data_IF_624220234669
#
_entry.id   IF_624220234669
#
_cell.length_a   1.000
_cell.length_b   1.000
_cell.length_c   1.000
_cell.angle_alpha   90.00
_cell.angle_beta   90.00
_cell.angle_gamma   90.00
#
_symmetry.space_group_name_H-M   'P 1'
#
loop_
_entity.id
_entity.type
_entity.pdbx_description
1 polymer ?
#
# COMPACT_ATOMS: atom_id res chain seq x y z
N UNK A 1 -30.25 7.59 9.99
CA UNK A 1 -30.06 6.50 10.01
C UNK A 1 -30.60 5.36 10.90
N UNK A 2 -32.03 5.87 11.19
CA UNK A 2 -32.58 4.82 12.49
C UNK A 2 -32.78 3.95 11.82
N UNK A 3 -32.98 2.45 12.67
CA UNK A 3 -32.80 1.54 11.84
C UNK A 3 -31.62 0.89 10.93
N UNK A 4 -30.52 1.61 10.88
CA UNK A 4 -29.54 1.39 9.78
C UNK A 4 -28.38 0.69 10.07
N UNK A 5 -27.18 0.72 9.76
CA UNK A 5 -25.24 0.35 10.28
C UNK A 5 -24.84 1.21 10.22
N UNK A 6 -23.91 1.86 11.24
CA UNK A 6 -22.93 2.71 10.97
C UNK A 6 -21.86 1.67 11.21
N UNK A 7 -20.91 1.99 10.51
CA UNK A 7 -19.34 1.91 10.40
C UNK A 7 -18.25 3.11 11.02
N UNK A 8 -17.71 2.64 12.10
CA UNK A 8 -16.74 3.33 12.40
C UNK A 8 -15.18 2.59 12.08
N UNK A 9 -14.63 3.31 11.28
CA UNK A 9 -13.10 3.09 11.12
C UNK A 9 -12.62 3.57 12.48
N UNK A 10 -10.95 3.38 12.81
CA UNK A 10 -10.10 3.51 13.01
C UNK A 10 -10.70 3.37 14.63
N UNK A 11 -11.32 3.27 15.31
CA UNK A 11 -11.91 3.09 16.63
C UNK A 11 -10.96 3.59 17.84
N UNK A 12 -9.77 2.86 17.22
CA UNK A 12 -8.61 3.00 18.64
C UNK A 12 -7.63 4.22 19.10
N UNK A 13 -7.71 5.16 17.32
CA UNK A 13 -7.88 6.82 17.39
C UNK A 13 -8.67 7.52 18.08
N UNK A 14 -9.32 7.29 18.52
CA UNK A 14 -10.39 8.31 19.00
C UNK A 14 -9.93 9.01 20.34
N UNK A 15 -10.05 10.34 20.61
CA UNK A 15 -9.95 10.90 21.53
C UNK A 15 -10.72 10.61 22.89
N UNK A 16 -10.39 10.71 24.48
CA UNK A 16 -11.05 10.22 25.59
C UNK A 16 -12.81 11.02 25.52
N UNK A 17 -13.00 12.08 25.06
CA UNK A 17 -13.69 12.96 24.73
C UNK A 17 -14.87 12.07 23.94
N UNK A 18 -14.61 11.53 22.72
CA UNK A 18 -14.94 11.15 21.79
C UNK A 18 -15.57 9.62 22.12
N UNK A 19 -14.30 8.64 22.84
CA UNK A 19 -15.36 8.03 23.21
C UNK A 19 -16.15 7.73 24.66
N UNK A 20 -16.39 8.80 25.59
CA UNK A 20 -17.14 8.53 26.44
C UNK A 20 -18.50 9.15 25.53
N UNK A 21 -18.33 9.89 24.59
CA UNK A 21 -19.42 9.88 23.39
C UNK A 21 -20.40 8.85 23.43
N UNK A 22 -19.36 8.38 22.44
CA UNK A 22 -19.87 6.87 21.68
C UNK A 22 -20.53 5.91 22.81
N UNK A 23 -19.81 5.58 23.88
CA UNK A 23 -20.23 4.79 24.67
C UNK A 23 -21.11 4.90 25.25
N UNK A 24 -21.58 6.27 25.52
CA UNK A 24 -23.45 6.92 25.85
C UNK A 24 -24.44 6.68 24.90
N UNK A 25 -24.13 6.60 23.14
CA UNK A 25 -24.30 6.29 22.25
C UNK A 25 -25.04 4.91 22.17
N UNK A 26 -23.98 4.24 22.55
CA UNK A 26 -23.86 2.96 22.82
C UNK A 26 -24.58 2.42 24.00
N UNK A 27 -24.77 3.12 24.99
CA UNK A 27 -25.89 2.47 26.38
C UNK A 27 -26.86 3.12 26.15
N UNK A 28 -26.97 4.75 26.14
CA UNK A 28 -28.35 4.99 26.13
C UNK A 28 -29.44 4.92 25.00
N UNK A 29 -28.85 4.22 23.56
CA UNK A 29 -29.57 4.64 22.41
C UNK A 29 -29.85 6.01 21.87
N UNK A 30 -29.10 7.04 21.99
CA UNK A 30 -29.43 8.36 22.56
C UNK A 30 -28.32 9.40 22.33
N UNK A 31 -28.62 10.10 21.63
CA UNK A 31 -27.48 11.29 21.24
C UNK A 31 -28.09 12.94 20.76
N UNK A 32 -26.80 13.90 21.57
CA UNK A 32 -27.26 15.31 20.99
C UNK A 32 -26.75 15.81 19.86
N UNK A 33 -26.98 16.56 19.35
CA UNK A 33 -26.57 17.35 17.94
C UNK A 33 -25.41 18.16 18.43
N UNK A 34 -23.95 18.95 17.68
CA UNK A 34 -23.63 19.92 18.29
C UNK A 34 -24.56 21.40 18.12
N UNK A 35 -24.00 21.71 19.61
CA UNK A 35 -24.69 23.23 20.00
C UNK A 35 -26.35 23.07 20.00
N UNK A 36 -26.73 22.07 20.27
CA UNK A 36 -27.90 21.17 20.54
C UNK A 36 -28.31 20.66 21.70
N UNK A 37 -29.51 21.49 22.93
CA UNK A 37 -29.39 20.12 24.37
C UNK A 37 -30.64 19.16 23.61
N UNK A 38 -31.26 18.87 22.07
CA UNK A 38 -32.29 17.98 22.12
C UNK A 38 -31.64 16.58 21.61
N UNK A 39 -32.15 15.84 22.94
CA UNK A 39 -31.74 14.42 22.86
C UNK A 39 -32.40 13.64 21.76
N UNK A 40 -32.16 12.55 21.23
CA UNK A 40 -32.50 11.76 19.63
C UNK A 40 -32.06 10.60 20.23
N UNK A 41 -33.18 9.75 20.40
CA UNK A 41 -33.40 8.41 20.13
C UNK A 41 -33.06 7.63 19.10
N UNK A 42 -31.89 6.74 19.04
CA UNK A 42 -31.66 5.99 17.82
C UNK A 42 -31.17 4.87 17.88
N UNK A 43 -31.92 4.01 16.74
CA UNK A 43 -31.59 2.66 16.48
C UNK A 43 -30.61 1.99 15.90
N UNK A 44 -29.54 1.43 15.91
CA UNK A 44 -28.58 1.34 15.22
C UNK A 44 -27.52 0.12 15.24
N UNK A 45 -27.20 -0.55 14.06
CA UNK A 45 -26.24 -1.72 14.43
C UNK A 45 -25.03 -0.80 14.45
N UNK A 46 -23.97 -1.24 15.54
CA UNK A 46 -22.72 -0.80 14.96
C UNK A 46 -21.50 -1.75 14.67
N UNK A 47 -20.74 -1.65 13.55
CA UNK A 47 -19.50 -2.14 12.85
C UNK A 47 -18.25 -1.26 13.34
N UNK A 48 -17.57 -1.66 13.71
CA UNK A 48 -16.09 -1.17 14.06
C UNK A 48 -14.88 -2.15 13.49
N UNK A 49 -13.87 -0.98 13.36
CA UNK A 49 -12.79 -1.41 12.98
C UNK A 49 -11.65 -1.09 13.27
N UNK A 50 -10.83 -1.22 13.65
CA UNK A 50 -9.47 -1.05 14.13
C UNK A 50 -8.11 -1.82 13.74
N UNK A 51 -6.89 -1.12 13.52
CA UNK A 51 -5.77 -1.42 13.18
C UNK A 51 -4.90 -1.81 14.35
N UNK A 52 -5.45 -1.19 15.61
CA UNK A 52 -4.45 -1.61 17.02
C UNK A 52 -5.26 -2.76 17.78
N UNK A 53 -4.46 -2.87 18.65
CA UNK A 53 -4.60 -4.05 19.73
C UNK A 53 -5.21 -3.04 21.02
N UNK A 54 -6.54 -3.30 20.99
CA UNK A 54 -7.52 -2.20 22.11
C UNK A 54 -6.93 -3.25 23.33
N UNK A 55 -7.05 -4.43 23.77
CA UNK A 55 -6.77 -5.31 24.94
C UNK A 55 -5.59 -4.01 25.63
N UNK A 56 -4.93 -3.88 24.57
CA UNK A 56 -3.38 -3.57 24.74
C UNK A 56 -3.40 -1.91 25.48
N UNK A 57 -4.36 -1.11 24.55
CA UNK A 57 -4.64 0.41 24.22
C UNK A 57 -5.77 0.59 25.93
N UNK A 58 -6.38 -0.94 26.38
CA UNK A 58 -6.95 -0.47 27.81
C UNK A 58 -6.06 -0.58 28.56
N UNK A 59 -5.01 -1.64 28.72
CA UNK A 59 -3.95 -1.86 29.99
C UNK A 59 -3.27 -0.40 29.71
N UNK A 60 -2.89 0.20 28.63
CA UNK A 60 -1.81 1.39 28.66
C UNK A 60 -2.87 2.41 28.97
N UNK A 61 -4.52 2.86 29.72
CA UNK A 61 -5.17 3.76 29.69
C UNK A 61 -5.71 4.85 28.65
N UNK A 62 -5.47 4.57 27.64
CA UNK A 62 -5.47 4.91 26.13
C UNK A 62 -7.02 4.59 25.84
N UNK A 63 -7.49 3.57 25.62
CA UNK A 63 -8.80 3.16 25.56
C UNK A 63 -9.43 2.31 26.72
N UNK A 64 -10.72 3.57 26.92
CA UNK A 64 -11.49 3.05 28.23
C UNK A 64 -12.07 1.47 27.81
N UNK A 65 -12.07 0.95 29.31
CA UNK A 65 -12.46 -0.63 29.51
C UNK A 65 -14.06 -1.06 28.86
N UNK A 66 -15.01 0.16 29.75
CA UNK A 66 -16.14 -0.23 29.16
C UNK A 66 -16.27 0.19 27.58
N UNK A 67 -16.17 0.93 26.33
CA UNK A 67 -16.19 1.27 25.57
C UNK A 67 -15.69 -0.29 25.13
N UNK A 68 -14.32 -0.53 25.18
CA UNK A 68 -14.10 -1.95 24.88
C UNK A 68 -14.87 -3.00 24.65
N UNK A 69 -15.71 -3.59 25.90
CA UNK A 69 -16.47 -4.38 26.40
C UNK A 69 -17.75 -4.58 25.49
N UNK A 70 -17.95 -3.00 25.25
CA UNK A 70 -19.35 -2.41 24.01
C UNK A 70 -19.21 -2.98 22.99
N UNK A 71 -17.71 -2.93 22.10
CA UNK A 71 -17.82 -2.77 20.55
C UNK A 71 -17.04 -4.40 20.89
N UNK A 72 -16.36 -5.41 21.30
CA UNK A 72 -15.89 -6.46 21.21
C UNK A 72 -16.38 -7.40 21.83
N UNK A 73 -18.30 -7.54 21.27
CA UNK A 73 -18.62 -8.48 21.23
C UNK A 73 -18.60 -9.99 20.27
N UNK A 74 -18.52 -9.60 19.28
CA UNK A 74 -17.74 -10.28 18.02
C UNK A 74 -16.74 -9.85 17.57
N UNK A 75 -15.78 -10.23 17.85
CA UNK A 75 -14.55 -9.65 17.34
C UNK A 75 -14.22 -10.30 16.03
N UNK A 76 -14.09 -10.06 14.82
CA UNK A 76 -13.19 -10.42 13.66
C UNK A 76 -12.24 -9.97 13.06
N UNK A 77 -11.39 -11.15 13.13
CA UNK A 77 -10.19 -11.21 12.59
C UNK A 77 -9.75 -10.98 11.27
N UNK A 78 -9.17 -10.02 10.48
CA UNK A 78 -8.97 -10.27 9.17
C UNK A 78 -7.45 -10.64 9.04
N UNK A 79 -6.96 -11.75 8.45
CA UNK A 79 -5.79 -11.72 8.37
C UNK A 79 -5.12 -11.07 7.52
N UNK A 80 -3.83 -10.49 7.44
CA UNK A 80 -2.97 -9.54 6.42
C UNK A 80 -3.04 -10.99 5.23
N UNK A 81 -2.65 -9.88 4.14
CA UNK A 81 -2.36 -10.60 2.87
C UNK A 81 -1.51 -11.70 3.13
N UNK A 82 0.11 -11.68 3.77
CA UNK A 82 1.28 -12.25 3.80
C UNK A 82 0.38 -13.94 4.02
N UNK A 83 -0.86 -14.05 4.69
CA UNK A 83 -1.23 -15.36 5.32
C UNK A 83 -2.56 -15.41 4.53
N UNK A 84 -2.38 -15.10 3.34
CA UNK A 84 -3.19 -15.43 2.15
C UNK A 84 -2.77 -15.37 1.16
N UNK A 85 -1.84 -15.66 0.57
CA UNK A 85 -1.50 -15.54 -0.73
C UNK A 85 -2.06 -16.51 -1.66
N UNK A 86 -2.80 -17.01 -1.68
CA UNK A 86 -3.78 -17.86 -2.13
C UNK A 86 -4.38 -16.84 -3.21
N UNK A 87 -4.77 -15.57 -2.11
CA UNK A 87 -6.26 -14.97 -3.08
C UNK A 87 -5.10 -13.63 -4.09
N UNK A 88 -3.73 -13.73 -3.64
CA UNK A 88 -3.46 -12.59 -4.78
C UNK A 88 -3.36 -12.86 -6.21
N UNK A 89 -3.25 -14.01 -6.81
CA UNK A 89 -3.69 -14.04 -8.22
C UNK A 89 -5.30 -13.46 -8.79
N UNK A 90 -6.29 -14.38 -7.94
CA UNK A 90 -7.95 -13.47 -8.05
C UNK A 90 -7.63 -11.64 -7.85
N UNK A 91 -7.35 -11.11 -6.61
CA UNK A 91 -7.04 -10.27 -6.14
C UNK A 91 -6.39 -8.96 -7.83
N UNK A 92 -4.99 -9.65 -8.07
CA UNK A 92 -4.22 -9.12 -9.19
C UNK A 92 -4.95 -8.84 -10.19
N UNK A 93 -5.69 -10.21 -10.84
CA UNK A 93 -6.30 -9.97 -12.27
C UNK A 93 -7.78 -9.23 -11.76
N UNK A 94 -8.28 -8.88 -10.71
CA UNK A 94 -9.66 -7.93 -10.13
C UNK A 94 -8.69 -6.39 -10.47
N UNK A 95 -7.66 -6.27 -10.23
CA UNK A 95 -6.82 -4.91 -9.82
C UNK A 95 -6.64 -4.35 -11.59
N UNK A 96 -6.15 -5.59 -12.61
CA UNK A 96 -5.84 -5.44 -13.61
C UNK A 96 -6.78 -4.74 -14.63
N UNK A 97 -8.29 -5.43 -14.25
CA UNK A 97 -9.40 -5.18 -15.24
C UNK A 97 -9.84 -3.93 -14.81
N UNK A 98 -9.82 -3.89 -13.88
CA UNK A 98 -9.94 -1.94 -13.24
C UNK A 98 -9.19 -0.71 -13.92
N UNK A 99 -7.91 -1.05 -13.49
CA UNK A 99 -6.53 -0.37 -14.27
C UNK A 99 -6.67 0.02 -15.80
N UNK A 100 -6.64 -1.19 -16.28
CA UNK A 100 -7.30 -1.23 -18.20
C UNK A 100 -7.95 -0.40 -18.00
N UNK A 101 -9.35 -0.33 -17.60
CA UNK A 101 -10.33 0.87 -18.19
C UNK A 101 -10.07 1.61 -17.93
N UNK A 102 -9.45 1.90 -16.72
CA UNK A 102 -9.20 3.32 -16.11
C UNK A 102 -8.36 3.99 -17.31
N UNK A 103 -7.05 3.39 -17.44
CA UNK A 103 -5.73 4.02 -18.49
C UNK A 103 -6.08 3.64 -19.76
N UNK A 104 -7.36 2.98 -20.15
CA UNK A 104 -7.45 2.80 -21.68
C UNK A 104 -6.55 1.92 -22.15
N UNK A 105 -6.09 0.86 -21.39
CA UNK A 105 -5.38 -0.11 -21.82
C UNK A 105 -5.45 -1.79 -21.92
N UNK A 106 -5.08 -2.89 -22.66
CA UNK A 106 -5.30 -4.29 -22.35
C UNK A 106 -3.97 -4.88 -22.14
N UNK A 107 -3.97 -5.02 -21.00
CA UNK A 107 -3.03 -5.79 -19.99
C UNK A 107 -3.82 -7.11 -20.01
N UNK A 108 -3.20 -8.17 -20.78
CA UNK A 108 -4.44 -9.37 -20.66
C UNK A 108 -3.84 -10.69 -19.34
N UNK A 109 -3.04 -10.07 -18.80
CA UNK A 109 -2.49 -10.67 -17.24
C UNK A 109 -0.98 -10.58 -16.69
N UNK A 110 -1.28 -11.09 -16.21
CA UNK A 110 0.64 -11.48 -15.13
C UNK A 110 0.71 -12.99 -15.77
N UNK A 111 2.31 -12.67 -15.63
CA UNK A 111 3.28 -14.18 -16.27
C UNK A 111 3.22 -14.93 -15.08
N UNK A 112 3.21 -16.38 -14.80
CA UNK A 112 3.52 -16.99 -13.40
C UNK A 112 4.66 -16.88 -12.85
N UNK A 113 5.59 -16.41 -13.64
CA UNK A 113 6.77 -15.81 -12.58
C UNK A 113 6.24 -14.80 -11.48
N UNK A 114 5.82 -13.52 -12.93
CA UNK A 114 5.31 -12.20 -11.88
C UNK A 114 4.33 -12.67 -10.51
N UNK A 115 3.81 -13.62 -10.95
CA UNK A 115 2.68 -13.82 -9.76
C UNK A 115 3.30 -14.90 -8.63
N UNK A 116 4.23 -15.81 -8.63
CA UNK A 116 5.20 -16.32 -7.95
C UNK A 116 6.07 -14.93 -7.31
N UNK A 117 6.65 -13.78 -8.01
CA UNK A 117 7.23 -12.88 -7.49
C UNK A 117 6.75 -12.23 -6.62
N UNK A 118 5.70 -11.99 -7.15
CA UNK A 118 4.52 -11.34 -6.11
C UNK A 118 3.96 -12.03 -4.82
N UNK A 119 3.89 -13.61 -5.02
CA UNK A 119 3.64 -14.58 -3.67
C UNK A 119 4.86 -14.32 -2.65
N UNK A 120 5.74 -14.43 -3.41
CA UNK A 120 6.53 -14.71 -2.12
C UNK A 120 6.97 -12.75 -1.40
N UNK A 121 6.49 -12.08 -1.67
CA UNK A 121 7.22 -10.45 -0.91
C UNK A 121 5.51 -10.65 0.12
N UNK A 122 6.16 -10.13 1.05
CA UNK A 122 5.47 -10.09 2.36
C UNK A 122 4.14 -9.16 2.68
N UNK A 123 4.34 -8.30 1.43
CA UNK A 123 2.77 -7.17 1.58
C UNK A 123 2.39 -6.50 3.18
N UNK A 124 3.72 -5.71 3.72
CA UNK A 124 3.62 -4.49 4.57
C UNK A 124 2.07 -3.57 4.60
N UNK A 125 2.13 -3.23 3.35
CA UNK A 125 0.55 -2.59 2.92
C UNK A 125 -0.23 -3.16 2.74
N UNK A 126 -0.52 -4.54 2.74
CA UNK A 126 -1.76 -6.15 2.31
C UNK A 126 -2.38 -5.71 1.10
N UNK A 127 -3.39 -5.50 1.04
CA UNK A 127 -4.17 -4.92 -0.27
C UNK A 127 -3.94 -4.12 -0.86
N UNK A 128 -3.57 -3.22 -0.17
CA UNK A 128 -3.21 -1.34 -1.04
C UNK A 128 -2.14 -1.60 -1.21
N UNK A 129 -1.21 -2.04 -0.72
CA UNK A 129 0.26 -2.18 -1.48
C UNK A 129 0.40 -3.11 -2.55
N UNK A 130 -0.52 -3.73 -2.61
CA UNK A 130 -0.83 -4.87 -3.93
C UNK A 130 -1.41 -4.04 -4.68
N UNK A 131 -2.55 -3.36 -5.04
CA UNK A 131 -3.10 -2.51 -5.86
C UNK A 131 -2.24 -1.41 -6.39
N UNK A 132 -1.35 -0.49 -5.19
CA UNK A 132 -0.76 0.44 -5.97
C UNK A 132 0.37 -0.58 -7.17
N UNK A 133 1.09 -1.21 -6.55
CA UNK A 133 2.03 -2.29 -7.00
C UNK A 133 1.52 -2.54 -8.67
N UNK A 134 0.08 -3.07 -8.77
CA UNK A 134 -0.84 -3.59 -9.81
C UNK A 134 -0.83 -2.10 -10.35
N UNK A 135 -1.52 -0.87 -10.06
CA UNK A 135 -1.74 0.03 -10.46
C UNK A 135 -0.62 1.07 -11.38
N UNK A 136 0.52 0.83 -11.23
CA UNK A 136 1.99 1.11 -11.33
C UNK A 136 2.01 0.11 -12.54
N UNK A 137 1.79 -0.88 -11.95
CA UNK A 137 2.93 -1.65 -13.45
C UNK A 137 1.99 -1.81 -14.47
N UNK A 138 0.40 -1.71 -14.46
CA UNK A 138 -0.22 -1.36 -15.57
C UNK A 138 -0.01 -0.07 -16.34
N UNK A 139 -0.10 1.06 -15.58
CA UNK A 139 0.28 2.34 -15.96
C UNK A 139 1.45 2.62 -16.76
N UNK A 140 2.43 1.62 -16.33
CA UNK A 140 4.11 1.84 -16.93
C UNK A 140 4.62 1.15 -18.29
N UNK A 141 3.29 -0.24 -17.91
CA UNK A 141 3.44 -1.19 -19.33
C UNK A 141 3.61 -0.93 -20.34
N UNK A 142 4.80 -1.78 -20.99
CA UNK A 142 4.66 -1.60 -22.08
C UNK A 142 4.33 -2.48 -23.32
N UNK A 143 4.23 -3.66 -22.58
CA UNK A 143 3.49 -5.02 -22.70
C UNK A 143 2.64 -5.09 -22.83
N UNK A 144 1.64 -6.42 -23.25
CA UNK A 144 0.62 -6.99 -22.90
C UNK A 144 0.28 -8.23 -21.83
N UNK A 145 1.45 -8.36 -21.51
CA UNK A 145 1.61 -9.35 -20.36
C UNK A 145 2.65 -8.45 -19.41
N UNK A 146 2.57 -8.45 -17.54
CA UNK A 146 3.20 -8.11 -16.57
C UNK A 146 4.28 -9.09 -16.09
N UNK A 147 5.45 -8.41 -16.32
CA UNK A 147 6.58 -9.37 -16.07
C UNK A 147 7.50 -8.75 -14.71
N UNK A 148 7.90 -9.80 -14.21
CA UNK A 148 8.49 -9.57 -12.86
C UNK A 148 9.05 -8.05 -12.57
N UNK A 149 9.57 -7.74 -13.24
CA UNK A 149 10.53 -6.24 -13.77
C UNK A 149 9.66 -5.19 -13.58
N UNK A 150 8.60 -5.38 -14.18
CA UNK A 150 7.52 -4.50 -13.58
C UNK A 150 6.84 -3.93 -12.56
N UNK A 151 7.63 -5.00 -11.57
CA UNK A 151 6.57 -5.21 -9.96
C UNK A 151 8.00 -4.32 -9.13
N UNK A 152 7.97 -3.12 -9.02
CA UNK A 152 9.02 -2.36 -7.85
C UNK A 152 8.84 -2.67 -6.94
N UNK A 153 8.52 -3.85 -6.20
CA UNK A 153 8.58 -4.25 -4.72
C UNK A 153 9.15 -3.61 -3.64
N UNK A 154 8.36 -2.69 -2.50
CA UNK A 154 9.26 -1.68 -1.78
C UNK A 154 9.69 -0.63 -1.94
N UNK A 155 9.48 -0.40 -3.11
CA UNK A 155 9.83 0.89 -3.58
C UNK A 155 8.70 1.66 -3.97
N UNK A 156 7.69 1.84 -3.86
CA UNK A 156 6.64 2.36 -3.76
C UNK A 156 6.93 4.31 -3.96
N UNK A 157 7.12 4.70 -5.33
CA UNK A 157 7.02 5.97 -5.61
C UNK A 157 6.18 7.13 -4.84
N UNK A 158 4.79 6.31 -4.95
CA UNK A 158 3.31 7.02 -4.30
C UNK A 158 3.58 7.01 -2.86
N UNK A 159 4.16 6.11 -2.21
CA UNK A 159 4.46 6.39 -0.69
C UNK A 159 5.51 7.65 -0.37
N UNK A 160 6.81 7.71 -1.30
CA UNK A 160 8.17 8.70 -1.52
C UNK A 160 7.09 9.91 -1.31
N UNK A 161 5.89 10.25 -2.61
CA UNK A 161 5.31 11.39 -3.13
C UNK A 161 4.49 11.52 -2.37
N UNK A 162 3.33 11.07 -1.39
CA UNK A 162 2.41 11.24 -0.30
C UNK A 162 3.21 11.46 1.30
N UNK A 163 4.72 10.58 1.35
CA UNK A 163 5.30 11.52 2.65
C UNK A 163 6.07 12.93 2.36
N UNK A 164 5.99 12.98 1.01
CA UNK A 164 6.51 14.53 0.83
C UNK A 164 8.15 14.74 1.59
N UNK A 165 9.02 13.63 1.47
CA UNK A 165 10.46 13.65 1.64
C UNK A 165 10.99 14.17 0.30
N UNK A 166 11.38 15.45 0.91
CA UNK A 166 12.26 16.19 -0.63
C UNK A 166 13.98 15.51 -0.14
N UNK A 167 14.38 14.55 -0.82
CA UNK A 167 15.28 13.78 -0.92
C UNK A 167 16.49 14.65 -1.14
N UNK A 168 17.09 15.99 -0.12
CA UNK A 168 17.99 16.51 -0.29
C UNK A 168 18.85 16.52 1.01
N UNK A 169 19.05 15.21 1.23
CA UNK A 169 20.19 14.65 2.25
C UNK A 169 20.12 13.36 1.88
N UNK A 170 21.76 13.56 1.36
CA UNK A 170 22.10 12.00 1.02
C UNK A 170 22.08 11.41 3.11
N UNK A 171 21.72 10.39 2.69
CA UNK A 171 21.73 9.34 4.37
C UNK A 171 21.28 8.22 3.88
N UNK A 172 22.48 7.47 3.78
CA UNK A 172 22.45 5.57 3.79
C UNK A 172 21.36 5.48 4.75
N UNK A 173 20.53 4.46 4.90
CA UNK A 173 20.09 3.85 5.79
C UNK A 173 19.29 2.59 4.68
N UNK A 174 19.66 1.20 5.01
CA UNK A 174 20.75 0.43 5.58
C UNK A 174 20.17 -1.27 5.15
N UNK A 175 21.70 -1.46 4.75
CA UNK A 175 21.83 -2.78 4.88
C UNK A 175 21.71 -3.46 6.22
N UNK A 176 20.32 -4.27 6.08
CA UNK A 176 20.16 -4.87 7.66
C UNK A 176 21.41 -5.75 7.53
N UNK A 177 22.30 -5.42 8.21
CA UNK A 177 23.57 -6.35 8.74
C UNK A 177 22.67 -7.34 9.82
N UNK A 178 22.82 -8.87 9.31
CA UNK A 178 22.80 -9.79 10.65
C UNK A 178 24.00 -9.92 11.23
N UNK A 179 24.39 -8.62 12.74
CA UNK A 179 25.25 -9.17 13.04
C UNK A 179 24.65 -10.72 13.98
N UNK A 180 25.74 -11.25 14.22
CA UNK A 180 25.52 -12.73 14.89
C UNK A 180 26.78 -13.96 14.75
N UNK A 181 27.38 -13.45 14.30
CA UNK A 181 28.96 -14.63 14.72
C UNK A 181 28.95 -15.01 16.52
N UNK A 182 28.17 -16.16 16.04
CA UNK A 182 29.28 -17.26 16.83
C UNK A 182 29.88 -18.21 16.26
N UNK A 183 31.09 -18.12 16.73
CA UNK A 183 32.48 -19.31 15.92
C UNK A 183 31.84 -20.66 15.85
N UNK A 184 32.25 -20.98 14.30
CA UNK A 184 32.83 -22.22 14.18
C UNK A 184 32.85 -22.71 13.20
N UNK A 185 34.12 -22.74 12.13
CA UNK A 185 34.41 -24.10 11.22
C UNK A 185 34.01 -24.13 10.04
N UNK A 186 34.94 -24.59 8.88
CA UNK A 186 34.64 -25.05 7.55
C UNK A 186 34.44 -26.46 7.06
N UNK A 187 34.79 -26.29 6.02
CA UNK A 187 35.20 -26.22 4.86
C UNK A 187 34.49 -26.74 3.49
N UNK A 188 34.48 -26.34 2.21
CA UNK A 188 34.30 -27.27 1.12
C UNK A 188 34.04 -26.26 -0.18
N UNK A 189 34.76 -25.72 -0.76
CA UNK A 189 34.75 -25.28 -2.58
C UNK A 189 34.78 -26.48 -3.35
N UNK A 190 33.73 -27.19 -4.39
CA UNK A 190 34.86 -27.57 -5.46
C UNK A 190 35.08 -26.74 -7.05
N UNK A 191 35.71 -27.22 -7.25
CA UNK A 191 36.59 -26.27 -8.78
C UNK A 191 35.71 -27.25 -9.08
N UNK A 192 35.64 -26.34 -10.73
CA UNK A 192 35.48 -27.45 -12.20
C UNK A 192 34.27 -26.59 -12.69
N UNK A 193 34.09 -25.93 -13.44
CA UNK A 193 34.42 -26.20 -15.29
C UNK A 193 34.86 -25.37 -16.26
N UNK A 194 35.85 -25.79 -16.94
CA UNK A 194 36.50 -25.27 -17.86
C UNK A 194 35.60 -24.37 -19.08
N UNK A 195 36.08 -23.72 -19.47
CA UNK A 195 35.85 -23.21 -20.73
C UNK A 195 35.88 -23.79 -22.24
N UNK A 196 34.51 -23.52 -22.77
CA UNK A 196 34.80 -23.33 -24.65
C UNK A 196 33.91 -22.89 -25.32
N UNK A 197 34.16 -22.06 -25.89
CA UNK A 197 33.26 -21.45 -27.58
C UNK A 197 33.13 -20.22 -27.60
N UNK A 198 33.48 -19.46 -27.84
CA UNK A 198 33.19 -17.99 -28.85
C UNK A 198 32.34 -18.51 -29.80
N UNK A 199 30.89 -18.02 -30.32
CA UNK A 199 30.67 -17.70 -31.13
C UNK A 199 29.88 -16.53 -31.24
N UNK A 200 29.70 -15.65 -32.08
CA UNK A 200 29.53 -14.18 -32.20
C UNK A 200 27.81 -14.63 -32.69
N UNK A 201 27.20 -14.30 -32.54
CA UNK A 201 25.77 -14.21 -32.70
C UNK A 201 25.27 -12.43 -31.98
N UNK A 202 24.66 -11.79 -33.20
CA UNK A 202 24.46 -10.28 -32.89
C UNK A 202 23.03 -10.15 -32.74
N UNK A 203 22.86 -8.89 -31.90
CA UNK A 203 21.60 -8.33 -31.71
C UNK A 203 20.54 -8.63 -30.68
N UNK A 204 20.52 -8.03 -29.95
CA UNK A 204 19.26 -7.84 -29.05
C UNK A 204 19.33 -7.69 -27.54
N UNK A 205 19.12 -6.04 -27.52
CA UNK A 205 19.28 -5.29 -26.45
C UNK A 205 18.35 -5.90 -25.20
N UNK A 206 18.91 -6.70 -24.01
CA UNK A 206 18.46 -6.84 -22.93
C UNK A 206 19.53 -6.23 -21.98
N UNK A 207 20.16 -4.97 -22.33
CA UNK A 207 20.84 -4.26 -21.26
C UNK A 207 19.63 -4.11 -19.81
N UNK A 208 18.88 -4.83 -19.20
CA UNK A 208 17.99 -5.11 -18.35
C UNK A 208 17.87 -4.02 -17.31
N UNK A 209 17.88 -2.38 -17.16
CA UNK A 209 17.77 -1.55 -16.43
C UNK A 209 16.72 -1.74 -15.50
N UNK A 210 17.68 -1.82 -14.40
CA UNK A 210 16.79 -1.51 -13.06
C UNK A 210 16.70 -0.19 -12.80
N UNK A 211 15.19 0.03 -12.83
CA UNK A 211 15.62 1.99 -12.59
C UNK A 211 15.69 1.84 -11.71
N UNK A 212 16.05 3.47 -11.59
CA UNK A 212 16.29 4.12 -10.58
C UNK A 212 15.10 4.26 -9.30
N UNK A 213 14.44 4.94 -8.09
CA UNK A 213 13.59 5.02 -7.70
C UNK A 213 13.20 6.52 -8.20
N UNK A 214 13.60 7.44 -8.83
CA UNK A 214 13.70 8.58 -9.09
C UNK A 214 13.46 8.38 -10.95
N UNK A 215 13.75 7.84 -11.26
CA UNK A 215 13.30 7.55 -12.60
C UNK A 215 12.03 7.11 -12.78
N UNK A 216 11.88 5.97 -12.22
CA UNK A 216 10.13 5.28 -11.65
C UNK A 216 9.01 6.57 -11.16
N UNK A 217 9.38 7.44 -10.35
CA UNK A 217 8.80 8.49 -10.19
C UNK A 217 8.97 9.74 -11.13
N UNK A 218 9.65 9.78 -12.24
CA UNK A 218 9.40 11.00 -13.07
C UNK A 218 9.07 10.06 -13.95
N UNK A 219 9.18 8.80 -14.64
CA UNK A 219 8.19 8.22 -15.43
C UNK A 219 6.88 8.45 -14.96
N UNK A 220 6.42 8.14 -14.36
CA UNK A 220 5.01 7.65 -13.52
C UNK A 220 4.14 9.00 -13.32
N UNK A 221 4.99 10.37 -12.89
CA UNK A 221 4.48 11.29 -13.24
C UNK A 221 4.21 11.87 -14.21
N UNK A 222 5.46 11.70 -15.32
CA UNK A 222 5.21 12.00 -16.63
C UNK A 222 4.24 11.16 -17.61
N UNK A 223 3.79 9.83 -17.11
CA UNK A 223 2.22 9.17 -18.01
C UNK A 223 1.18 10.03 -17.47
N UNK A 224 1.46 10.15 -15.93
CA UNK A 224 -0.02 10.69 -15.61
C UNK A 224 0.06 11.68 -16.22
N UNK A 225 0.74 13.49 -16.62
CA UNK A 225 0.60 14.43 -16.53
C UNK A 225 -0.18 14.34 -18.40
N UNK A 226 0.47 13.09 -18.92
CA UNK A 226 0.20 13.20 -20.59
C UNK A 226 -1.51 12.27 -20.19
N UNK A 227 -1.86 11.63 -19.58
CA UNK A 227 -3.23 10.90 -19.82
C UNK A 227 -4.31 12.49 -19.09
N UNK A 228 -3.54 13.28 -18.60
CA UNK A 228 -4.53 14.27 -18.23
C UNK A 228 -4.57 15.42 -19.20
N UNK A 229 -3.78 15.40 -20.10
CA UNK A 229 -3.79 16.53 -20.81
C UNK A 229 -2.91 18.04 -19.89
N UNK A 230 -1.91 17.28 -18.98
CA UNK A 230 -1.12 18.57 -18.39
C UNK A 230 -2.07 19.08 -17.72
N UNK A 231 -3.34 18.85 -17.07
CA UNK A 231 -4.33 19.07 -16.18
C UNK A 231 -3.48 18.97 -14.94
N UNK A 232 -2.47 19.64 -14.27
CA UNK A 232 -1.82 19.37 -12.81
C UNK A 232 -2.76 19.30 -12.00
N UNK A 233 -3.70 20.15 -11.48
CA UNK A 233 -4.74 20.00 -10.70
C UNK A 233 -5.71 18.48 -10.67
N UNK A 234 -5.69 17.55 -12.08
CA UNK A 234 -6.09 16.63 -12.19
C UNK A 234 -5.36 15.43 -11.74
N UNK A 235 -4.40 15.59 -12.74
CA UNK A 235 -3.02 14.90 -12.38
C UNK A 235 -2.50 14.87 -10.94
N UNK A 236 -2.97 15.74 -9.91
CA UNK A 236 -2.20 15.20 -8.89
C UNK A 236 -2.98 14.80 -7.83
N UNK A 237 -4.79 14.63 -8.33
CA UNK A 237 -5.72 14.23 -7.47
C UNK A 237 -5.43 12.32 -7.99
N UNK A 238 -4.99 12.23 -8.98
CA UNK A 238 -4.55 10.69 -9.51
C UNK A 238 -3.61 10.13 -8.77
N UNK A 239 -2.12 10.93 -8.67
CA UNK A 239 -1.20 11.05 -8.19
C UNK A 239 -1.92 10.68 -6.29
N UNK A 240 -2.34 11.44 -6.28
CA UNK A 240 -2.84 10.91 -4.64
C UNK A 240 -1.88 11.93 -4.00
N UNK A 241 -1.53 13.51 -4.06
CA UNK A 241 -0.25 13.87 -3.72
C UNK A 241 -1.37 15.27 -3.86
N UNK A 242 -0.87 15.93 -3.02
CA UNK A 242 -0.63 17.61 -3.06
C UNK A 242 -0.59 17.92 -4.21
N UNK A 243 -0.98 19.58 -4.91
CA UNK A 243 -0.76 20.01 -5.89
C UNK A 243 0.66 20.72 -5.84
N UNK A 244 0.60 21.33 -4.99
CA UNK A 244 1.95 22.11 -4.63
C UNK A 244 3.31 20.64 -4.51
N UNK A 245 3.31 19.41 -4.41
CA UNK A 245 3.87 18.57 -4.72
C UNK A 245 4.18 18.11 -5.50
N UNK A 246 3.04 17.89 -6.04
CA UNK A 246 2.82 17.69 -8.21
C UNK A 246 4.02 18.85 -8.64
N UNK A 247 4.06 20.07 -8.62
CA UNK A 247 4.36 21.24 -8.87
C UNK A 247 5.80 21.14 -8.65
N UNK A 248 6.56 20.83 -7.11
CA UNK A 248 8.05 20.60 -6.79
C UNK A 248 8.42 19.43 -7.47
N UNK A 249 7.91 18.57 -7.75
CA UNK A 249 8.20 17.25 -8.68
C UNK A 249 8.82 17.53 -9.96
N UNK A 250 7.64 18.27 -10.70
CA UNK A 250 8.00 18.53 -12.27
C UNK A 250 9.01 19.48 -12.08
N UNK A 251 9.15 20.65 -11.20
CA UNK A 251 10.68 21.38 -11.60
C UNK A 251 11.95 20.57 -11.20
N UNK A 252 11.98 19.32 -10.26
CA UNK A 252 12.80 18.96 -10.05
C UNK A 252 13.23 18.11 -11.06
N UNK A 253 11.89 17.25 -12.04
CA UNK A 253 12.40 16.61 -12.90
C UNK A 253 12.70 17.25 -14.75
N UNK A 254 12.65 18.56 -14.62
CA UNK A 254 12.23 19.49 -15.36
C UNK A 254 11.36 18.79 -16.58
N UNK A 255 9.74 18.47 -16.02
CA UNK A 255 9.01 18.10 -17.28
C UNK A 255 7.99 19.13 -17.43
#
# INVERSE_FOLDING_TARGET
AHTGTIFLDEVGEMSPAMQAKLLRVLQEKEFERVGGAETIKVDVRVLAATNQNLKQAVVEGSFREDLYYRLSVVPLFLPPLRERKQDIAALASRFIDKYNKEFGKAISGITSEALEHLAFYNWPGNIRELENAIERAVLLARRDALMPSDFHLGADPAHFISLGINTQRGHDVAVGVCEGLGDAGGPGRPSGWGGLGDSRNSGGDDEECAMSLEELECRYIKQVLEQCDDNRTHAARVLKITRRTLLNKIKKYDL
#
